data_IF_754253787134
#
_entry.id   IF_754253787134
#
_cell.length_a   1.000
_cell.length_b   1.000
_cell.length_c   1.000
_cell.angle_alpha   90.00
_cell.angle_beta   90.00
_cell.angle_gamma   90.00
#
_symmetry.space_group_name_H-M   'P 1'
#
loop_
_entity.id
_entity.type
_entity.pdbx_description
1 polymer ?
#
# COMPACT_ATOMS: atom_id res chain seq x y z
N UNK A 1 -10.06 5.49 17.88
CA UNK A 1 -9.50 5.47 16.63
C UNK A 1 -10.05 6.41 15.43
N UNK A 2 -9.25 7.51 15.09
CA UNK A 2 -9.81 8.29 14.09
C UNK A 2 -9.71 7.90 12.40
N UNK A 3 -10.18 8.51 11.91
CA UNK A 3 -9.83 7.88 10.21
C UNK A 3 -9.64 9.46 9.81
N UNK A 4 -8.07 9.65 9.12
CA UNK A 4 -8.11 11.09 8.73
C UNK A 4 -7.71 10.76 7.32
N UNK A 5 -7.53 11.69 6.27
CA UNK A 5 -5.95 12.21 5.35
C UNK A 5 -5.43 13.17 5.70
N UNK A 6 -3.81 12.50 6.07
CA UNK A 6 -2.79 13.35 6.59
C UNK A 6 -1.72 13.69 5.43
N UNK A 7 -1.42 14.58 4.84
CA UNK A 7 -0.06 15.56 4.36
C UNK A 7 0.88 14.42 4.51
N UNK A 8 1.15 14.24 3.70
CA UNK A 8 2.61 13.30 3.65
C UNK A 8 3.99 13.93 4.17
N UNK A 9 3.95 15.08 4.35
CA UNK A 9 5.06 16.30 4.93
C UNK A 9 5.16 16.30 6.39
N UNK A 10 3.74 15.81 6.95
CA UNK A 10 3.41 16.19 8.29
C UNK A 10 3.42 14.62 8.84
N UNK A 11 3.81 13.70 8.07
CA UNK A 11 4.27 12.29 8.73
C UNK A 11 5.55 11.64 8.51
N UNK A 12 5.94 11.22 9.84
CA UNK A 12 7.30 10.86 10.45
C UNK A 12 7.19 9.31 10.60
N UNK A 13 8.22 8.68 10.22
CA UNK A 13 8.66 7.19 10.67
C UNK A 13 8.87 6.89 12.18
N UNK A 14 7.63 6.60 13.06
CA UNK A 14 8.18 5.95 14.42
C UNK A 14 9.27 5.20 15.05
N UNK A 15 9.78 5.34 16.09
CA UNK A 15 10.92 4.74 16.51
C UNK A 15 9.65 2.94 17.39
N UNK A 16 8.54 3.02 17.45
CA UNK A 16 7.99 2.21 17.88
C UNK A 16 7.52 1.46 16.50
N UNK A 17 7.54 1.60 15.25
CA UNK A 17 7.19 0.57 14.13
C UNK A 17 8.27 -0.76 14.31
N UNK A 18 7.92 -1.60 14.13
CA UNK A 18 8.15 -3.23 14.13
C UNK A 18 9.80 -2.88 12.77
N UNK A 19 9.31 -2.16 11.78
CA UNK A 19 10.22 -2.29 10.91
C UNK A 19 10.77 -1.39 10.69
N UNK A 20 11.12 -0.26 11.76
CA UNK A 20 11.99 1.06 11.34
C UNK A 20 13.30 0.27 11.60
N UNK A 21 14.32 1.48 10.35
CA UNK A 21 15.54 1.23 10.45
C UNK A 21 16.04 2.30 9.41
N UNK A 22 17.50 2.07 9.15
CA UNK A 22 17.96 3.49 8.33
C UNK A 22 17.65 2.58 6.99
N UNK A 23 17.81 1.32 6.75
CA UNK A 23 17.93 0.90 5.48
C UNK A 23 16.67 0.81 5.23
N UNK A 24 16.31 1.52 3.29
CA UNK A 24 15.16 1.81 2.92
C UNK A 24 14.42 0.64 2.44
N UNK A 25 12.81 0.58 2.79
CA UNK A 25 12.24 -1.00 2.32
C UNK A 25 11.97 -1.17 0.83
N UNK A 26 12.23 -2.53 0.40
CA UNK A 26 11.56 -2.47 -0.70
C UNK A 26 10.38 -2.41 -0.95
N UNK A 27 9.53 -1.73 -2.27
CA UNK A 27 8.83 -1.38 -2.06
C UNK A 27 8.30 -1.61 -3.88
N UNK A 28 8.68 -2.28 -4.25
CA UNK A 28 9.02 -2.79 -5.49
C UNK A 28 7.81 -3.60 -6.26
N UNK A 29 7.29 -4.56 -5.37
CA UNK A 29 5.69 -5.17 -5.17
C UNK A 29 4.39 -4.59 -4.71
N UNK A 30 4.62 -3.29 -4.39
CA UNK A 30 3.55 -2.53 -3.95
C UNK A 30 3.64 -1.08 -4.78
N UNK A 31 4.83 -0.57 -5.57
CA UNK A 31 4.58 0.42 -6.47
C UNK A 31 3.70 0.54 -7.40
N UNK A 32 3.45 -0.37 -8.70
CA UNK A 32 2.59 -0.57 -9.37
C UNK A 32 1.14 0.06 -9.22
N UNK A 33 1.11 -0.56 -7.69
CA UNK A 33 -0.24 -0.91 -6.91
C UNK A 33 -0.83 0.51 -6.76
N UNK A 34 0.35 1.07 -6.18
CA UNK A 34 -0.20 2.52 -5.20
C UNK A 34 0.28 3.54 -6.62
N UNK A 35 0.96 3.27 -8.05
CA UNK A 35 0.62 4.69 -9.19
C UNK A 35 -0.45 4.15 -9.86
N UNK A 36 -1.25 3.28 -9.48
CA UNK A 36 -2.53 2.65 -10.29
C UNK A 36 -3.67 3.20 -9.36
N UNK A 37 -3.64 2.96 -8.33
CA UNK A 37 -5.03 2.90 -7.14
C UNK A 37 -4.71 3.84 -5.89
N UNK A 38 -2.83 4.35 -5.90
CA UNK A 38 -3.02 4.94 -4.31
C UNK A 38 -3.12 4.06 -3.32
N UNK A 39 -2.50 4.75 -2.15
CA UNK A 39 -3.08 4.04 -0.93
C UNK A 39 -4.32 3.58 -0.26
N UNK A 40 -4.91 1.91 -0.25
CA UNK A 40 -6.04 1.45 -0.38
C UNK A 40 -6.26 1.07 1.47
N UNK A 41 -5.23 1.04 2.12
CA UNK A 41 -4.91 0.23 3.50
C UNK A 41 -4.31 1.03 4.01
N UNK A 42 -5.09 2.17 5.21
CA UNK A 42 -4.39 3.06 5.97
C UNK A 42 -3.48 3.16 6.56
N UNK A 43 -2.69 4.01 6.51
CA UNK A 43 -1.41 3.88 7.61
C UNK A 43 -2.28 4.15 9.24
N UNK A 44 -1.00 3.15 9.74
CA UNK A 44 -1.22 3.55 11.43
C UNK A 44 -0.35 4.49 12.04
N UNK A 45 -0.98 5.71 12.76
CA UNK A 45 0.01 7.00 13.26
C UNK A 45 -0.92 7.10 14.56
N UNK A 46 0.11 7.85 15.57
CA UNK A 46 -0.50 8.58 16.53
C UNK A 46 0.01 9.74 16.43
N UNK A 47 0.06 10.57 17.18
CA UNK A 47 0.46 12.28 17.43
C UNK A 47 1.49 11.93 17.49
N UNK A 48 2.30 12.97 16.88
CA UNK A 48 4.06 13.36 16.93
C UNK A 48 4.56 14.00 17.76
N UNK A 49 5.62 14.46 17.29
CA UNK A 49 6.43 15.34 18.56
C UNK A 49 5.63 16.85 18.44
N UNK A 50 5.61 17.02 17.32
CA UNK A 50 5.05 18.79 17.20
C UNK A 50 3.67 19.08 16.69
N UNK A 51 2.86 19.63 17.29
CA UNK A 51 1.85 20.05 17.22
C UNK A 51 1.05 19.85 15.73
N UNK A 52 -0.01 19.05 15.28
CA UNK A 52 -0.19 18.41 13.76
C UNK A 52 0.80 17.75 12.81
N UNK A 53 1.94 17.09 13.45
CA UNK A 53 2.73 16.03 12.91
C UNK A 53 1.86 14.81 13.24
N UNK A 54 2.60 13.56 12.41
CA UNK A 54 1.97 12.33 13.00
C UNK A 54 3.00 11.30 12.53
N UNK A 55 3.39 10.14 13.60
CA UNK A 55 3.95 9.54 13.87
C UNK A 55 3.55 7.83 13.34
N UNK A 56 4.17 7.16 12.51
CA UNK A 56 3.70 6.18 11.64
C UNK A 56 4.31 4.97 12.82
N UNK A 57 3.04 4.61 13.35
CA UNK A 57 3.61 3.20 13.59
C UNK A 57 3.01 1.96 13.47
N UNK A 58 2.74 1.71 11.87
CA UNK A 58 2.30 1.24 10.99
C UNK A 58 1.95 1.52 10.07
N UNK A 59 2.81 0.88 7.93
CA UNK A 59 2.45 1.20 7.08
C UNK A 59 3.87 1.60 6.27
N UNK A 60 5.08 1.68 7.54
CA UNK A 60 6.46 2.19 6.13
C UNK A 60 6.50 1.76 5.21
N UNK A 61 6.20 0.61 4.43
CA UNK A 61 6.47 0.32 3.17
C UNK A 61 5.64 1.18 2.34
N UNK A 62 4.37 1.33 2.56
CA UNK A 62 3.40 1.92 1.96
C UNK A 62 3.99 3.87 1.90
N UNK A 63 4.04 4.33 2.95
CA UNK A 63 4.50 5.72 2.81
C UNK A 63 5.56 5.99 2.01
N UNK A 64 6.34 4.69 2.18
CA UNK A 64 7.90 5.20 1.65
C UNK A 64 7.36 5.24 -0.65
N UNK A 65 6.68 4.09 -0.92
CA UNK A 65 6.06 4.14 -1.81
C UNK A 65 5.08 5.54 -2.59
N UNK A 66 4.53 5.47 -1.37
CA UNK A 66 3.27 6.80 -1.61
C UNK A 66 4.92 8.17 -2.02
N UNK A 67 5.71 8.43 -1.19
CA UNK A 67 6.46 9.92 -1.81
C UNK A 67 7.20 9.43 -3.01
N UNK A 68 7.50 8.19 -3.07
CA UNK A 68 8.20 8.21 -4.39
C UNK A 68 7.06 8.46 -5.81
N UNK A 69 5.86 7.98 -5.45
CA UNK A 69 5.02 8.72 -6.30
C UNK A 69 4.80 9.87 -6.57
N UNK A 70 4.40 10.68 -5.21
CA UNK A 70 4.34 12.23 -5.25
C UNK A 70 5.72 12.77 -5.97
N UNK A 71 7.08 12.50 -5.66
CA UNK A 71 8.22 13.00 -6.19
C UNK A 71 7.98 12.40 -7.67
N UNK A 72 7.62 11.14 -8.44
CA UNK A 72 7.65 10.79 -10.09
C UNK A 72 6.80 12.24 -10.30
N UNK A 73 5.72 12.34 -10.01
CA UNK A 73 4.34 13.35 -10.44
C UNK A 73 4.59 14.27 -10.05
N UNK A 74 5.24 14.89 -9.53
CA UNK A 74 5.78 16.38 -9.02
C UNK A 74 6.77 16.70 -10.24
N UNK A 75 7.82 15.88 -10.39
CA UNK A 75 8.33 15.91 -11.51
C UNK A 75 7.89 15.82 -13.06
N UNK A 76 6.93 15.16 -13.08
CA UNK A 76 6.16 15.52 -14.41
C UNK A 76 5.31 16.64 -14.61
N UNK A 77 4.71 17.30 -13.64
CA UNK A 77 3.97 18.08 -13.26
C UNK A 77 4.92 19.69 -13.24
N UNK A 78 6.39 19.51 -12.78
CA UNK A 78 7.20 20.64 -12.96
C UNK A 78 7.39 20.59 -14.65
N UNK A 79 7.58 20.26 -15.39
CA UNK A 79 7.59 19.87 -16.78
C UNK A 79 5.88 20.23 -17.64
N UNK A 80 5.12 20.30 -17.12
CA UNK A 80 4.00 20.60 -17.78
C UNK A 80 3.42 22.04 -16.58
N UNK A 81 3.95 23.26 -16.99
CA UNK A 81 3.60 24.77 -16.19
C UNK A 81 2.23 25.03 -16.84
N UNK A 82 0.84 24.57 -15.82
CA UNK A 82 -0.09 24.43 -15.84
C UNK A 82 -1.03 24.82 -14.58
N UNK A 83 -1.75 26.43 -14.66
CA UNK A 83 -2.17 26.64 -13.39
C UNK A 83 -3.43 25.58 -12.68
N UNK A 84 -3.43 25.06 -12.22
CA UNK A 84 -3.53 24.43 -11.50
C UNK A 84 -3.48 24.64 -9.90
N UNK A 85 -4.68 25.60 -9.60
CA UNK A 85 -4.87 25.89 -7.86
C UNK A 85 -4.88 25.18 -7.20
N UNK A 86 -4.00 25.53 -6.34
CA UNK A 86 -4.73 25.11 -4.73
C UNK A 86 -5.32 24.24 -3.99
N UNK A 87 -5.37 22.92 -4.74
CA UNK A 87 -6.20 21.90 -4.16
C UNK A 87 -4.61 20.40 -4.27
N UNK A 88 -4.21 20.08 -2.59
CA UNK A 88 -3.44 19.11 -2.24
C UNK A 88 -3.36 17.90 -3.24
N UNK A 89 -2.55 17.65 -4.50
CA UNK A 89 -3.04 16.17 -5.13
C UNK A 89 -3.58 15.24 -4.19
N UNK A 90 -4.02 14.19 -4.47
CA UNK A 90 -4.80 13.37 -3.79
C UNK A 90 -3.84 11.83 -3.08
N UNK A 91 -2.81 12.04 -3.82
CA UNK A 91 -1.60 11.45 -3.47
C UNK A 91 -0.05 12.43 -2.46
N UNK A 92 -0.72 12.91 -2.17
CA UNK A 92 0.50 13.47 -1.16
C UNK A 92 -0.77 13.85 0.23
N UNK A 93 -2.12 13.21 0.04
CA UNK A 93 -2.98 13.16 1.22
C UNK A 93 -2.82 11.44 1.44
N UNK A 94 -2.30 10.94 2.87
CA UNK A 94 -2.54 9.49 2.62
C UNK A 94 -3.57 9.21 3.61
N UNK A 95 -4.17 8.10 3.77
CA UNK A 95 -5.29 7.60 4.56
C UNK A 95 -4.74 6.76 5.70
N UNK A 96 -5.28 7.70 6.70
CA UNK A 96 -4.58 7.21 8.15
C UNK A 96 -5.06 7.12 9.52
N UNK A 97 -5.03 6.13 10.15
CA UNK A 97 -5.68 5.56 11.35
C UNK A 97 -4.87 5.91 12.62
N UNK A 98 -5.27 7.05 13.30
CA UNK A 98 -5.20 7.87 14.04
C UNK A 98 -5.41 7.23 15.39
N UNK A 99 -4.14 6.63 16.18
CA UNK A 99 -4.45 6.23 17.31
C UNK A 99 -4.43 6.91 18.29
N UNK A 100 -5.53 6.85 19.34
CA UNK A 100 -5.39 7.64 20.51
C UNK A 100 -4.48 7.76 21.28
N UNK A 101 -4.27 8.87 22.55
CA UNK A 101 -3.05 8.85 22.69
C UNK A 101 -2.70 8.25 23.75
N UNK A 102 -1.75 7.10 23.36
CA UNK A 102 -1.80 6.19 24.53
C UNK A 102 0.00 6.11 24.16
N UNK A 103 0.42 5.13 25.43
CA UNK A 103 2.18 4.95 25.25
C UNK A 103 2.89 4.75 24.51
N UNK A 104 4.20 4.51 24.66
CA UNK A 104 4.88 3.82 23.56
C UNK A 104 4.96 1.81 23.37
N UNK A 105 3.89 1.63 24.24
CA UNK A 105 3.83 0.20 24.34
C UNK A 105 2.46 -0.35 23.09
N UNK A 106 1.47 0.73 24.07
CA UNK A 106 0.44 0.49 22.99
C UNK A 106 0.62 -0.06 21.51
N UNK A 107 1.26 1.68 21.34
CA UNK A 107 2.16 1.38 19.62
C UNK A 107 2.86 0.53 18.90
N UNK A 108 3.52 -0.23 20.33
CA UNK A 108 4.06 -1.25 19.52
C UNK A 108 3.63 -2.45 19.11
N UNK A 109 2.40 -2.77 20.00
CA UNK A 109 1.11 -4.12 20.56
C UNK A 109 0.80 -3.65 18.89
N UNK A 110 -0.27 -2.23 18.53
CA UNK A 110 -0.96 -2.05 17.54
C UNK A 110 0.28 -2.31 15.93
N UNK A 111 1.63 -2.03 15.82
CA UNK A 111 2.41 -2.54 14.95
C UNK A 111 2.69 -3.83 14.89
N UNK A 112 2.27 -4.82 15.58
CA UNK A 112 2.18 -6.31 15.18
C UNK A 112 1.51 -6.84 15.39
N UNK A 113 0.54 -6.18 15.99
CA UNK A 113 -0.95 -6.48 15.21
C UNK A 113 -1.03 -6.82 14.04
N UNK A 114 -0.95 -5.84 13.50
CA UNK A 114 -0.81 -5.47 12.08
C UNK A 114 -0.05 -5.83 10.82
N UNK A 115 1.17 -6.45 11.11
CA UNK A 115 2.15 -7.84 10.90
C UNK A 115 1.86 -8.78 10.82
N UNK A 116 1.14 -9.24 11.79
CA UNK A 116 0.60 -10.70 12.30
C UNK A 116 -0.21 -11.25 11.82
N UNK A 117 -1.28 -10.32 11.75
CA UNK A 117 -2.19 -10.52 10.83
C UNK A 117 -2.74 -11.06 9.26
N UNK A 118 -1.76 -10.84 8.65
CA UNK A 118 -1.30 -10.98 7.38
C UNK A 118 -1.20 -12.09 7.22
N UNK A 119 -2.43 -12.98 6.50
CA UNK A 119 -2.71 -13.80 5.48
C UNK A 119 -2.69 -13.83 4.18
N UNK A 120 -2.01 -14.31 3.59
CA UNK A 120 -1.46 -14.59 2.12
C UNK A 120 -2.44 -15.06 1.66
N UNK A 121 -3.09 -14.76 0.47
CA UNK A 121 -4.11 -15.32 -0.23
C UNK A 121 -3.64 -16.82 -1.26
N UNK A 122 -4.47 -17.71 -0.71
CA UNK A 122 -3.60 -19.31 -1.92
C UNK A 122 -4.07 -18.98 -2.86
N UNK A 123 -3.00 -20.09 -3.51
CA UNK A 123 -3.26 -19.83 -5.40
C UNK A 123 -4.25 -19.98 -5.91
N UNK A 124 -5.53 -21.37 -5.36
CA UNK A 124 -6.58 -21.14 -5.58
C UNK A 124 -7.89 -19.60 -5.33
N UNK A 125 -7.77 -19.24 -4.60
CA UNK A 125 -8.00 -17.73 -4.25
C UNK A 125 -7.63 -17.10 -4.86
N UNK A 126 -6.25 -17.02 -5.42
CA UNK A 126 -5.89 -16.11 -6.46
C UNK A 126 -6.08 -16.31 -7.90
N UNK A 127 -6.53 -17.53 -7.94
CA UNK A 127 -6.90 -17.53 -9.54
C UNK A 127 -8.56 -17.56 -9.87
N UNK A 128 -9.17 -17.69 -8.65
CA UNK A 128 -10.87 -17.47 -8.29
C UNK A 128 -10.68 -15.93 -9.04
N UNK A 129 -9.87 -15.25 -7.94
CA UNK A 129 -9.78 -13.91 -8.23
C UNK A 129 -9.23 -13.05 -10.06
N UNK A 130 -8.26 -13.71 -10.10
CA UNK A 130 -7.83 -13.55 -11.89
C UNK A 130 -8.52 -13.53 -12.54
N UNK A 131 -9.25 -14.89 -12.68
CA UNK A 131 -10.58 -14.94 -13.48
C UNK A 131 -11.93 -14.18 -13.63
N UNK A 132 -12.06 -13.79 -12.69
CA UNK A 132 -12.65 -12.41 -12.40
C UNK A 132 -12.45 -11.21 -13.24
N UNK A 133 -11.27 -11.08 -12.65
CA UNK A 133 -10.26 -9.90 -13.25
C UNK A 133 -10.68 -9.88 -14.93
N UNK A 134 -10.32 -11.28 -15.33
CA UNK A 134 -10.30 -11.46 -16.65
C UNK A 134 -11.68 -11.62 -17.50
N UNK A 135 -12.44 -11.70 -16.87
CA UNK A 135 -13.99 -11.95 -17.10
C UNK A 135 -14.18 -9.92 -17.33
N UNK A 136 -14.16 -10.06 -16.18
CA UNK A 136 -14.23 -7.83 -16.37
C UNK A 136 -13.52 -7.41 -17.27
N UNK A 137 -12.45 -7.66 -18.51
CA UNK A 137 -11.89 -7.71 -19.06
C UNK A 137 -10.60 -6.93 -18.97
N UNK A 138 -9.94 -7.08 -18.28
CA UNK A 138 -8.41 -7.39 -17.68
C UNK A 138 -7.67 -7.88 -18.40
N UNK A 139 -6.26 -7.96 -19.51
CA UNK A 139 -5.69 -8.61 -20.22
C UNK A 139 -4.67 -9.01 -18.76
N UNK A 140 -3.93 -10.22 -19.59
CA UNK A 140 -2.83 -10.90 -17.83
C UNK A 140 -2.01 -9.85 -17.94
N UNK A 141 -1.53 -9.18 -19.01
CA UNK A 141 -0.60 -7.77 -18.92
C UNK A 141 -0.83 -6.84 -17.93
N UNK A 142 -2.14 -6.19 -17.83
CA UNK A 142 -2.16 -5.32 -16.82
C UNK A 142 -2.59 -5.80 -15.60
N UNK A 143 -2.49 -6.74 -15.29
CA UNK A 143 -2.90 -7.73 -14.23
C UNK A 143 -1.88 -7.51 -13.13
N UNK A 144 -0.27 -8.28 -14.48
CA UNK A 144 0.72 -8.29 -13.73
C UNK A 144 0.98 -6.88 -13.65
N UNK A 145 1.05 -5.97 -14.09
CA UNK A 145 1.46 -4.70 -14.23
C UNK A 145 0.77 -4.07 -12.83
N UNK A 146 -0.71 -4.24 -12.37
CA UNK A 146 -1.33 -3.89 -11.65
C UNK A 146 -0.75 -4.17 -10.15
N UNK A 147 -0.37 -5.74 -10.10
CA UNK A 147 0.32 -6.39 -8.84
C UNK A 147 1.49 -6.68 -9.38
N UNK A 148 2.15 -5.84 -9.37
CA UNK A 148 3.75 -6.09 -9.89
C UNK A 148 4.06 -7.72 -10.02
N UNK A 149 3.12 -8.35 -10.57
CA UNK A 149 3.55 -9.94 -11.37
C UNK A 149 4.19 -9.99 -12.20
N UNK A 150 5.00 -10.69 -12.44
CA UNK A 150 5.41 -11.11 -13.77
C UNK A 150 4.12 -11.77 -14.42
N UNK A 151 4.43 -11.55 -15.64
CA UNK A 151 3.61 -12.57 -16.93
C UNK A 151 2.96 -13.85 -16.60
N UNK A 152 4.27 -14.51 -16.56
CA UNK A 152 4.08 -15.55 -16.68
C UNK A 152 3.55 -16.24 -15.18
N UNK A 153 3.93 -15.66 -14.12
CA UNK A 153 3.48 -15.99 -12.48
C UNK A 153 1.89 -15.42 -13.01
N UNK A 154 1.16 -14.63 -13.49
CA UNK A 154 0.07 -14.26 -13.47
C UNK A 154 -1.05 -15.72 -14.54
N UNK A 155 0.09 -16.37 -15.87
CA UNK A 155 -0.71 -17.03 -16.55
C UNK A 155 -1.02 -18.41 -15.81
N UNK A 156 0.30 -18.99 -15.12
CA UNK A 156 0.64 -20.62 -14.33
C UNK A 156 -1.06 -20.29 -13.72
N UNK A 157 -1.04 -19.32 -12.32
CA UNK A 157 -2.00 -19.25 -11.47
C UNK A 157 -3.59 -19.23 -12.67
N UNK A 158 -3.79 -18.50 -13.61
CA UNK A 158 -4.74 -18.77 -14.86
C UNK A 158 -5.06 -20.27 -14.67
N UNK A 159 -3.70 -20.88 -15.21
CA UNK A 159 -3.96 -22.03 -15.67
C UNK A 159 -4.10 -23.37 -14.49
N UNK A 160 -4.00 -22.70 -13.28
CA UNK A 160 -5.17 -23.87 -11.86
C UNK A 160 -6.51 -24.07 -12.39
N UNK A 161 -7.43 -23.01 -13.50
CA UNK A 161 -8.69 -23.67 -13.72
C UNK A 161 -8.37 -24.89 -14.72
N UNK A 162 -7.57 -25.26 -14.87
CA UNK A 162 -7.57 -26.52 -15.88
C UNK A 162 -7.55 -27.94 -15.15
N UNK A 163 -7.14 -27.50 -13.98
CA UNK A 163 -6.71 -28.90 -13.13
C UNK A 163 -8.36 -29.28 -12.62
N UNK A 164 -8.84 -30.91 -12.16
CA UNK A 164 -10.20 -31.44 -11.76
C UNK A 164 -10.35 -30.70 -10.53
N UNK A 165 -11.79 -30.31 -10.48
CA UNK A 165 -12.32 -29.57 -9.73
C UNK A 165 -11.81 -30.58 -7.89
N UNK A 166 -11.70 -31.88 -7.91
CA UNK A 166 -10.99 -32.27 -6.68
C UNK A 166 -9.81 -31.84 -6.53
N UNK A 167 -8.86 -31.84 -7.09
CA UNK A 167 -7.15 -31.39 -6.90
C UNK A 167 -7.24 -29.58 -6.48
N UNK A 168 -8.05 -28.89 -7.12
CA UNK A 168 -8.54 -27.60 -6.98
C UNK A 168 -8.89 -27.20 -5.02
N UNK A 169 -9.77 -28.63 -4.54
CA UNK A 169 -9.65 -28.22 -3.48
C UNK A 169 -9.23 -28.93 -2.01
N UNK A 170 -7.67 -29.52 -2.84
CA UNK A 170 -6.76 -30.03 -1.47
C UNK A 170 -6.29 -29.12 -1.10
#
# INVERSE_FOLDING_TARGET
MKLEFIALDKLEIAATNMRHGPKMPDVSDILPTIRARGILQSLLVRPGREPGSFAIVAGRRRYHAAKIVAEERRAAAAGAATDAGDADPPDTLLPCAILDEGDDADAVEASLIENIARLDADEVTQWQSFTRLVREGRSVEDIGLTFGLPDLMVRRVLALGNLLPRIRAL
#
